data_IF_473217948056
#
_entry.id   IF_473217948056
#
_cell.length_a   1.000
_cell.length_b   1.000
_cell.length_c   1.000
_cell.angle_alpha   90.00
_cell.angle_beta   90.00
_cell.angle_gamma   90.00
#
_symmetry.space_group_name_H-M   'P 1'
#
loop_
_entity.id
_entity.type
_entity.pdbx_description
1 polymer ?
#
# COMPACT_ATOMS: atom_id res chain seq x y z
N UNK A 1 1.55 -12.76 15.31
CA UNK A 1 2.75 -11.85 15.34
C UNK A 1 2.24 -10.89 16.29
N UNK A 2 3.71 -10.40 17.29
CA UNK A 2 2.81 -9.33 17.77
C UNK A 2 3.23 -7.94 17.69
N UNK A 3 2.36 -7.72 16.11
CA UNK A 3 2.33 -6.54 16.29
C UNK A 3 2.92 -5.52 15.66
N UNK A 4 4.80 -5.59 16.33
CA UNK A 4 5.69 -4.85 15.87
C UNK A 4 6.92 -5.27 14.73
N UNK A 5 6.72 -4.51 13.98
CA UNK A 5 7.58 -4.78 12.95
C UNK A 5 8.72 -3.01 12.85
N UNK A 6 10.27 -3.34 12.84
CA UNK A 6 10.73 -2.35 12.04
C UNK A 6 11.57 -2.64 10.48
N UNK A 7 10.82 -1.42 9.85
CA UNK A 7 11.07 -1.83 8.14
C UNK A 7 12.44 -0.95 8.00
N UNK A 8 13.16 -1.88 7.19
CA UNK A 8 14.56 -1.49 7.22
C UNK A 8 14.90 -0.33 5.87
N UNK A 9 15.54 0.37 5.94
CA UNK A 9 16.03 1.52 5.24
C UNK A 9 16.00 0.82 3.77
N UNK A 10 15.56 1.71 3.27
CA UNK A 10 15.27 2.00 1.39
C UNK A 10 13.71 0.86 1.60
N UNK A 11 12.94 0.69 2.26
CA UNK A 11 11.79 -0.33 2.01
C UNK A 11 10.67 0.63 2.90
N UNK A 12 9.61 -0.11 1.90
CA UNK A 12 7.81 0.47 2.88
C UNK A 12 6.98 -1.18 3.25
N UNK A 13 7.07 -1.01 4.36
CA UNK A 13 5.38 -1.85 4.67
C UNK A 13 4.18 -1.10 4.16
N UNK A 14 3.67 -1.94 3.50
CA UNK A 14 1.93 -1.61 2.63
C UNK A 14 0.84 -2.33 3.57
N UNK A 15 -0.14 -1.90 3.50
CA UNK A 15 -1.61 -2.25 3.73
C UNK A 15 -2.72 -2.01 3.10
N UNK A 16 -2.79 -3.28 3.14
CA UNK A 16 -4.72 -2.98 2.05
C UNK A 16 -5.48 -2.42 3.01
N UNK A 17 -6.80 -1.45 2.51
CA UNK A 17 -7.60 -1.03 3.05
C UNK A 17 -8.71 -1.83 4.08
N UNK A 18 -8.68 -3.08 2.86
CA UNK A 18 -9.50 -3.96 2.70
C UNK A 18 -9.14 -5.21 4.25
N UNK A 19 -8.12 -4.97 5.04
CA UNK A 19 -7.57 -5.80 5.65
C UNK A 19 -7.65 -7.20 6.15
N UNK A 20 -8.98 -7.71 6.44
CA UNK A 20 -9.06 -8.94 6.10
C UNK A 20 -8.75 -9.87 5.33
N UNK A 21 -8.92 -9.18 4.21
CA UNK A 21 -8.63 -9.98 2.54
C UNK A 21 -7.84 -8.91 1.81
N UNK A 22 -6.73 -8.76 2.68
CA UNK A 22 -5.82 -7.97 1.67
C UNK A 22 -4.38 -9.30 1.65
N UNK A 23 -3.82 -9.03 0.72
CA UNK A 23 -2.55 -9.89 0.83
C UNK A 23 -1.13 -8.81 0.56
N UNK A 24 -0.73 -8.34 1.51
CA UNK A 24 -0.15 -7.19 1.67
C UNK A 24 1.58 -7.54 2.52
N UNK A 25 2.13 -6.91 3.00
CA UNK A 25 3.45 -6.84 3.95
C UNK A 25 3.21 -7.95 4.93
N UNK A 26 2.30 -7.96 5.66
CA UNK A 26 1.87 -9.16 6.87
C UNK A 26 2.00 -10.50 5.94
N UNK A 27 1.99 -10.46 5.05
CA UNK A 27 2.11 -12.07 4.47
C UNK A 27 3.41 -12.28 4.01
N UNK A 28 4.39 -11.77 2.67
CA UNK A 28 5.29 -11.63 1.95
C UNK A 28 5.97 -10.46 2.24
N UNK A 29 6.10 -9.68 3.40
CA UNK A 29 7.53 -8.66 4.03
C UNK A 29 7.49 -7.32 3.07
N UNK A 30 8.59 -6.47 3.38
CA UNK A 30 8.59 -5.23 2.79
C UNK A 30 8.83 -5.36 1.14
N UNK A 31 8.53 -3.78 1.15
CA UNK A 31 8.94 -3.45 -0.37
C UNK A 31 9.42 -2.63 -0.82
N UNK A 32 11.27 -3.11 -1.49
CA UNK A 32 12.09 -2.10 -1.85
C UNK A 32 11.58 -0.89 -2.35
N UNK A 33 12.22 0.50 -1.99
CA UNK A 33 10.93 1.75 -2.52
C UNK A 33 11.59 1.94 -3.67
N UNK A 34 12.71 1.42 -4.39
CA UNK A 34 12.78 1.77 -6.09
C UNK A 34 11.65 1.00 -6.79
N UNK A 35 11.00 0.04 -5.81
CA UNK A 35 9.97 -0.76 -6.57
C UNK A 35 8.26 -0.13 -6.82
N UNK A 36 8.60 1.12 -6.19
CA UNK A 36 7.72 2.03 -6.20
C UNK A 36 7.26 2.79 -7.18
N UNK A 37 6.83 2.88 -8.12
CA UNK A 37 5.90 3.48 -9.17
C UNK A 37 6.02 4.91 -9.08
N UNK A 38 5.17 5.21 -7.83
CA UNK A 38 4.57 6.73 -7.75
C UNK A 38 3.02 6.28 -6.77
N UNK A 39 2.46 7.43 -6.45
CA UNK A 39 1.00 7.50 -5.56
C UNK A 39 -0.26 7.59 -6.32
N UNK A 40 -1.03 7.31 -6.33
CA UNK A 40 -2.65 7.55 -6.17
C UNK A 40 -3.32 8.72 -5.84
N UNK A 41 -3.56 9.32 -7.11
CA UNK A 41 -3.98 11.01 -6.29
C UNK A 41 -5.48 11.43 -7.19
N UNK A 42 -5.96 10.47 -7.99
CA UNK A 42 -7.41 10.94 -8.24
C UNK A 42 -8.13 9.52 -8.40
N UNK A 43 -9.55 9.54 -8.67
CA UNK A 43 -10.11 8.51 -8.98
C UNK A 43 -10.53 8.87 -9.98
N UNK A 44 -10.48 8.56 -11.29
CA UNK A 44 -11.51 9.18 -13.05
C UNK A 44 -12.47 8.49 -13.50
N UNK A 45 -12.57 7.41 -12.83
CA UNK A 45 -13.78 6.38 -13.71
C UNK A 45 -14.84 6.37 -12.72
N UNK A 46 -15.71 5.97 -12.48
CA UNK A 46 -16.89 6.59 -13.87
C UNK A 46 -16.78 8.31 -13.85
N UNK A 47 -16.86 8.48 -14.81
CA UNK A 47 -16.60 10.22 -14.80
C UNK A 47 -17.61 10.74 -14.15
N UNK A 48 -18.66 10.58 -13.71
CA UNK A 48 -19.96 10.95 -12.94
C UNK A 48 -19.51 10.70 -11.76
N UNK A 49 -18.29 9.97 -10.85
CA UNK A 49 -17.93 9.66 -9.58
C UNK A 49 -16.40 9.98 -9.53
N UNK A 50 -15.61 11.29 -10.80
CA UNK A 50 -14.46 11.79 -10.26
C UNK A 50 -14.47 12.47 -9.11
N UNK A 51 -13.09 12.06 -8.61
CA UNK A 51 -12.76 12.76 -7.37
C UNK A 51 -11.55 12.77 -7.16
N UNK A 52 -10.78 13.87 -6.22
CA UNK A 52 -9.18 13.58 -6.11
C UNK A 52 -9.39 12.65 -4.41
N UNK A 53 -7.90 12.19 -4.22
CA UNK A 53 -7.78 11.19 -3.07
C UNK A 53 -6.89 12.04 -2.18
#
# INVERSE_FOLDING_TARGET
ANGKWVVPEGAVMVMGDNRPNSNDSRRWGFVPLEAVIGRAVVIWWPPSRWTAL
#
